data_IF_940519960026
#
_entry.id   IF_940519960026
#
_cell.length_a   1.000
_cell.length_b   1.000
_cell.length_c   1.000
_cell.angle_alpha   90.00
_cell.angle_beta   90.00
_cell.angle_gamma   90.00
#
_symmetry.space_group_name_H-M   'P 1'
#
loop_
_entity.id
_entity.type
_entity.pdbx_description
1 polymer ?
#
# COMPACT_ATOMS: atom_id res chain seq x y z
N UNK A 1 49.97 21.12 45.68
CA UNK A 1 49.05 21.01 44.35
C UNK A 1 49.35 19.63 43.39
N UNK A 2 50.77 19.24 43.56
CA UNK A 2 51.43 18.62 42.98
C UNK A 2 50.56 16.88 43.45
N UNK A 3 50.73 17.17 44.78
CA UNK A 3 50.11 15.30 45.10
C UNK A 3 49.16 14.59 45.41
N UNK A 4 47.73 15.65 45.19
CA UNK A 4 46.58 15.19 44.85
C UNK A 4 46.53 14.58 43.69
N UNK A 5 47.22 15.15 42.66
CA UNK A 5 47.06 14.97 41.14
C UNK A 5 47.98 13.41 41.16
N UNK A 6 48.77 13.03 41.67
CA UNK A 6 49.43 11.51 41.75
C UNK A 6 48.80 10.81 42.34
N UNK A 7 47.89 11.20 43.42
CA UNK A 7 47.19 9.93 44.09
C UNK A 7 45.87 9.31 43.67
N UNK A 8 45.49 10.77 42.47
CA UNK A 8 44.41 10.07 41.66
C UNK A 8 44.53 9.34 40.70
N UNK A 9 45.71 8.88 40.26
CA UNK A 9 46.61 8.13 39.17
C UNK A 9 46.43 6.61 39.55
N UNK A 10 46.53 6.51 41.03
CA UNK A 10 47.25 5.07 41.17
C UNK A 10 46.23 3.80 42.06
N UNK A 11 44.65 4.54 42.06
CA UNK A 11 43.31 4.37 42.16
C UNK A 11 42.82 4.04 41.08
N UNK A 12 42.50 2.30 40.62
CA UNK A 12 41.96 2.31 39.39
C UNK A 12 40.21 2.38 39.17
N UNK A 13 39.81 2.97 40.42
CA UNK A 13 38.79 3.60 40.41
C UNK A 13 37.85 4.50 39.36
N UNK A 14 38.96 5.45 39.17
CA UNK A 14 38.87 5.70 37.90
C UNK A 14 38.51 6.07 36.63
N UNK A 15 39.25 4.65 36.28
CA UNK A 15 39.40 4.43 35.13
C UNK A 15 38.11 2.97 34.71
N UNK A 16 37.17 2.52 35.99
CA UNK A 16 35.81 2.21 35.74
C UNK A 16 34.83 3.25 35.81
N UNK A 17 35.23 4.35 36.03
CA UNK A 17 33.97 5.73 35.94
C UNK A 17 34.20 5.84 34.68
N UNK A 18 35.76 6.49 34.21
CA UNK A 18 35.89 6.65 32.93
C UNK A 18 35.36 5.50 31.85
N UNK A 19 35.58 4.38 31.83
CA UNK A 19 34.74 3.13 30.75
C UNK A 19 33.44 3.12 31.04
N UNK A 20 32.93 3.70 32.46
CA UNK A 20 31.26 3.72 32.29
C UNK A 20 30.69 5.02 31.50
N UNK A 21 31.30 5.96 31.40
CA UNK A 21 30.88 7.11 30.84
C UNK A 21 31.18 6.98 29.31
N UNK A 22 32.24 6.22 29.03
CA UNK A 22 32.38 6.14 27.60
C UNK A 22 31.09 5.15 26.88
N UNK A 23 31.13 3.68 27.90
CA UNK A 23 29.81 3.15 27.97
C UNK A 23 28.43 4.03 27.46
N UNK A 24 28.26 4.54 28.79
CA UNK A 24 27.02 5.28 28.28
C UNK A 24 26.70 6.13 27.03
N UNK A 25 28.12 7.22 26.65
CA UNK A 25 28.06 7.79 25.51
C UNK A 25 27.82 7.19 24.29
N UNK A 26 28.45 6.07 24.23
CA UNK A 26 28.11 5.08 23.00
C UNK A 26 26.81 4.63 22.63
N UNK A 27 26.39 4.39 23.69
CA UNK A 27 25.11 3.75 23.67
C UNK A 27 23.93 4.88 23.21
N UNK A 28 24.21 6.22 24.12
CA UNK A 28 23.30 7.47 24.39
C UNK A 28 23.37 7.65 22.15
N UNK A 29 24.52 7.63 21.69
CA UNK A 29 25.01 7.71 20.05
C UNK A 29 24.31 6.84 19.85
N UNK A 30 24.67 5.50 19.49
CA UNK A 30 23.47 4.23 19.22
C UNK A 30 22.20 4.81 19.32
N UNK A 31 21.40 5.52 20.63
CA UNK A 31 20.33 5.00 20.65
C UNK A 31 19.64 6.26 19.93
N UNK A 32 20.37 7.37 19.84
CA UNK A 32 19.82 8.69 19.06
C UNK A 32 20.51 8.18 17.31
N UNK A 33 20.99 7.36 17.01
CA UNK A 33 21.10 6.96 15.50
C UNK A 33 19.60 5.39 15.19
N UNK A 34 19.52 4.90 15.95
CA UNK A 34 18.48 4.32 15.85
C UNK A 34 17.09 5.18 16.43
N UNK A 35 16.61 5.74 17.02
CA UNK A 35 15.79 7.00 17.12
C UNK A 35 15.92 7.80 15.96
N UNK A 36 17.11 8.47 15.50
CA UNK A 36 16.74 8.89 14.30
C UNK A 36 16.38 7.97 12.93
N UNK A 37 16.75 7.40 12.74
CA UNK A 37 16.33 6.13 12.21
C UNK A 37 14.75 5.80 11.50
N UNK A 38 14.41 5.52 13.00
CA UNK A 38 12.87 5.63 13.33
C UNK A 38 12.44 6.68 12.45
N UNK A 39 12.81 7.88 13.26
CA UNK A 39 12.08 8.97 12.61
C UNK A 39 12.33 9.43 11.58
N UNK A 40 13.19 9.15 10.70
CA UNK A 40 13.38 9.51 9.25
C UNK A 40 12.93 8.22 8.29
N UNK A 41 12.27 6.69 9.26
CA UNK A 41 11.62 6.49 8.20
C UNK A 41 10.25 7.05 8.41
N UNK A 42 9.90 7.69 9.13
CA UNK A 42 8.51 8.43 9.61
C UNK A 42 8.71 10.23 9.14
N UNK A 43 9.57 9.73 7.76
CA UNK A 43 9.95 11.34 6.57
C UNK A 43 8.24 12.32 6.95
N UNK A 44 8.48 14.05 7.27
CA UNK A 44 6.73 14.01 7.22
C UNK A 44 6.75 14.49 5.84
N UNK A 45 7.97 14.18 4.55
CA UNK A 45 7.86 14.21 3.29
C UNK A 45 6.78 13.31 2.70
N UNK A 46 6.47 12.20 3.59
CA UNK A 46 5.45 11.31 2.54
C UNK A 46 4.40 11.73 3.02
N UNK A 47 4.00 12.48 3.89
CA UNK A 47 2.61 13.55 4.05
C UNK A 47 2.32 15.01 3.01
N UNK A 48 4.12 15.06 1.77
CA UNK A 48 3.79 16.26 1.34
C UNK A 48 3.47 15.60 -0.15
N UNK A 49 2.96 13.97 -0.03
CA UNK A 49 2.25 13.93 -1.30
C UNK A 49 1.49 14.79 -1.21
N UNK A 50 1.30 16.32 -2.11
CA UNK A 50 0.03 16.74 -2.03
C UNK A 50 -0.88 15.77 -2.72
N UNK A 51 -2.02 15.75 -1.99
CA UNK A 51 -3.13 15.06 -2.95
C UNK A 51 -3.19 15.72 -3.89
N UNK A 52 -3.45 14.94 -5.31
CA UNK A 52 -3.61 15.32 -6.86
C UNK A 52 -5.28 15.90 -6.67
N UNK A 53 -5.61 16.65 -5.77
CA UNK A 53 -6.97 17.19 -5.64
C UNK A 53 -6.57 18.51 -6.36
N UNK A 54 -6.02 18.66 -7.47
CA UNK A 54 -6.52 20.01 -8.30
C UNK A 54 -7.64 19.80 -9.01
N UNK A 55 -8.59 20.70 -8.82
CA UNK A 55 -9.72 21.04 -8.94
C UNK A 55 -9.89 21.49 -10.87
N UNK A 56 -8.81 21.77 -11.37
CA UNK A 56 -8.50 22.12 -12.44
C UNK A 56 -7.42 21.67 -13.48
N UNK A 57 -6.54 20.30 -12.52
CA UNK A 57 -5.46 19.33 -12.78
C UNK A 57 -6.20 17.84 -13.52
N UNK A 58 -5.07 17.41 -14.41
CA UNK A 58 -5.46 16.24 -14.70
C UNK A 58 -5.54 15.20 -14.07
N UNK A 59 -7.05 14.64 -13.53
CA UNK A 59 -7.14 13.72 -12.18
C UNK A 59 -7.00 12.37 -12.66
N UNK A 60 -6.56 11.41 -11.99
CA UNK A 60 -6.64 10.42 -11.65
C UNK A 60 -7.62 9.17 -11.38
N UNK A 61 -7.90 8.31 -11.92
CA UNK A 61 -9.41 7.81 -12.17
C UNK A 61 -10.26 8.51 -13.26
N UNK A 62 -11.35 7.55 -13.51
CA UNK A 62 -12.68 8.03 -14.84
C UNK A 62 -12.98 7.18 -14.97
N UNK A 63 -14.70 7.07 -15.46
CA UNK A 63 -15.14 5.79 -16.00
C UNK A 63 -14.68 4.67 -16.86
N UNK A 64 -14.86 3.84 -16.50
CA UNK A 64 -14.51 2.28 -16.96
C UNK A 64 -15.62 1.64 -17.00
N UNK A 65 -15.65 0.71 -18.27
CA UNK A 65 -16.90 -0.18 -18.92
C UNK A 65 -16.02 -1.91 -18.99
N UNK A 66 -15.97 -2.69 -18.55
CA UNK A 66 -15.04 -3.89 -17.83
C UNK A 66 -16.22 -4.61 -17.98
N UNK A 67 -15.61 -6.23 -18.25
CA UNK A 67 -16.50 -7.34 -17.59
C UNK A 67 -15.73 -7.90 -16.55
N UNK A 68 -16.95 -8.31 -15.72
CA UNK A 68 -15.83 -9.47 -14.40
C UNK A 68 -15.81 -10.62 -14.93
N UNK A 69 -15.00 -11.65 -14.56
CA UNK A 69 -14.90 -12.89 -15.34
C UNK A 69 -15.48 -13.56 -14.06
N UNK A 70 -15.55 -13.54 -12.92
CA UNK A 70 -16.19 -14.45 -12.06
C UNK A 70 -18.46 -14.23 -12.35
N UNK A 71 -18.13 -13.41 -12.50
CA UNK A 71 -19.80 -13.15 -12.99
C UNK A 71 -20.31 -12.93 -14.29
N UNK A 72 -19.43 -12.80 -15.47
CA UNK A 72 -19.53 -12.55 -16.47
C UNK A 72 -20.42 -11.16 -17.08
N UNK A 73 -20.67 -10.29 -15.80
CA UNK A 73 -21.43 -9.02 -15.76
C UNK A 73 -20.43 -7.73 -16.76
N UNK A 74 -20.63 -6.97 -17.12
CA UNK A 74 -20.48 -5.50 -17.29
C UNK A 74 -20.37 -4.48 -15.84
N UNK A 75 -19.14 -4.38 -15.51
CA UNK A 75 -18.78 -3.68 -14.20
C UNK A 75 -18.40 -2.17 -14.55
N UNK A 76 -18.94 -1.11 -13.99
CA UNK A 76 -18.28 0.66 -14.37
C UNK A 76 -17.76 0.72 -12.94
N UNK A 77 -17.45 1.95 -13.01
CA UNK A 77 -16.53 2.83 -11.78
C UNK A 77 -18.23 3.36 -11.29
N UNK A 78 -18.99 3.57 -11.71
CA UNK A 78 -20.12 3.99 -10.86
C UNK A 78 -21.18 2.18 -9.90
N UNK A 79 -20.82 0.98 -10.42
CA UNK A 79 -21.65 -0.02 -9.47
C UNK A 79 -20.49 -0.31 -8.73
N UNK A 80 -19.06 0.29 -8.80
CA UNK A 80 -18.12 0.06 -7.65
C UNK A 80 -17.92 1.13 -6.46
N UNK A 81 -18.97 2.16 -6.64
CA UNK A 81 -19.19 3.31 -5.39
C UNK A 81 -19.51 2.99 -3.88
N UNK A 82 -19.36 3.33 -3.14
CA UNK A 82 -19.37 3.22 -1.48
C UNK A 82 -18.35 2.23 -1.42
N UNK A 83 -17.87 1.27 -2.18
CA UNK A 83 -16.10 0.93 -1.25
C UNK A 83 -14.70 1.48 -1.61
N UNK A 84 -13.95 1.04 -0.70
CA UNK A 84 -12.48 1.67 -1.44
C UNK A 84 -12.45 0.65 -2.13
N UNK A 85 -11.33 0.94 -3.33
CA UNK A 85 -10.76 0.04 -4.60
C UNK A 85 -9.72 -0.12 -4.21
N UNK A 86 -8.70 -0.77 -4.36
CA UNK A 86 -6.97 -1.70 -4.63
C UNK A 86 -7.11 -1.96 -6.04
N UNK A 87 -6.92 -1.16 -7.02
CA UNK A 87 -6.57 -1.72 -8.63
C UNK A 87 -5.30 -1.50 -9.01
N UNK A 88 -4.97 -2.73 -9.45
CA UNK A 88 -3.71 -3.46 -10.51
C UNK A 88 -3.97 -3.27 -11.57
N UNK A 89 -3.03 -2.95 -12.39
CA UNK A 89 -3.49 -3.34 -13.89
C UNK A 89 -1.81 -3.95 -14.43
N UNK A 90 -2.61 -5.09 -15.08
CA UNK A 90 -1.08 -6.22 -15.15
C UNK A 90 -1.82 -6.95 -16.36
N UNK A 91 -1.19 -8.24 -16.18
CA UNK A 91 -1.25 -9.78 -17.53
C UNK A 91 -0.43 -10.83 -17.16
N UNK A 92 -1.56 -11.68 -17.17
CA UNK A 92 -0.91 -13.30 -16.68
C UNK A 92 0.28 -13.94 -17.24
N UNK A 93 0.77 -13.42 -18.54
CA UNK A 93 2.07 -13.64 -18.98
C UNK A 93 3.21 -13.11 -18.83
N UNK A 94 3.02 -11.90 -17.71
CA UNK A 94 3.94 -11.43 -16.58
C UNK A 94 5.16 -12.50 -16.66
N UNK A 95 6.27 -12.42 -16.12
CA UNK A 95 7.03 -13.48 -16.00
C UNK A 95 7.70 -13.00 -14.41
N UNK A 96 7.62 -12.30 -13.65
CA UNK A 96 7.90 -11.98 -12.55
C UNK A 96 7.67 -10.92 -12.08
N UNK A 97 7.00 -9.84 -11.94
CA UNK A 97 6.79 -8.69 -11.66
C UNK A 97 5.07 -8.72 -11.02
N UNK A 98 4.16 -9.13 -11.91
CA UNK A 98 3.08 -9.16 -11.70
C UNK A 98 2.28 -10.36 -10.48
N UNK A 99 3.20 -11.58 -10.73
CA UNK A 99 2.90 -12.55 -9.97
C UNK A 99 3.63 -12.01 -8.27
N UNK A 100 4.80 -11.03 -8.16
CA UNK A 100 4.91 -10.72 -6.97
C UNK A 100 3.92 -9.96 -6.52
N UNK A 101 3.80 -8.57 -7.43
CA UNK A 101 2.46 -7.83 -6.58
C UNK A 101 1.50 -8.27 -6.30
N UNK A 102 0.64 -9.62 -7.04
CA UNK A 102 -0.62 -10.20 -6.89
C UNK A 102 0.13 -11.22 -5.37
N UNK A 103 0.86 -11.48 -4.92
CA UNK A 103 1.28 -12.22 -3.88
C UNK A 103 1.49 -10.68 -2.38
N UNK A 104 2.12 -9.88 -3.11
CA UNK A 104 1.26 -8.76 -2.10
C UNK A 104 0.21 -8.33 -1.80
N UNK A 105 -0.30 -8.18 -2.54
CA UNK A 105 -1.79 -7.65 -2.47
C UNK A 105 -2.92 -8.87 -1.58
N UNK A 106 -2.45 -10.42 -1.77
CA UNK A 106 -2.80 -11.41 -1.35
C UNK A 106 -2.62 -11.35 -0.44
N UNK A 107 -1.23 -10.42 0.33
CA UNK A 107 -1.12 -10.66 1.90
C UNK A 107 -2.43 -9.34 2.46
N UNK A 108 -1.98 -8.57 2.42
CA UNK A 108 -2.73 -7.12 2.04
C UNK A 108 -4.34 -7.80 2.32
N UNK A 109 -4.88 -8.12 1.69
CA UNK A 109 -6.45 -9.25 1.83
C UNK A 109 -6.49 -9.62 3.28
N UNK A 110 -5.52 -10.56 3.20
CA UNK A 110 -5.75 -11.17 4.47
C UNK A 110 -5.53 -10.71 5.84
N UNK A 111 -5.24 -9.38 5.81
CA UNK A 111 -5.26 -8.82 6.90
C UNK A 111 -5.70 -7.53 6.94
N UNK A 112 -6.27 -6.80 5.75
CA UNK A 112 -7.59 -6.19 5.74
C UNK A 112 -8.39 -6.33 6.02
N UNK A 113 -9.23 -7.61 5.40
CA UNK A 113 -10.39 -8.56 5.40
C UNK A 113 -10.70 -8.38 6.90
N UNK A 114 -9.76 -8.77 8.03
CA UNK A 114 -10.31 -9.34 9.19
C UNK A 114 -9.82 -7.59 9.95
N UNK A 115 -9.42 -6.30 9.83
CA UNK A 115 -9.69 -5.14 10.10
C UNK A 115 -10.89 -4.50 9.97
N UNK A 116 -10.70 -4.36 8.49
CA UNK A 116 -11.79 -3.14 8.40
C UNK A 116 -13.09 -4.46 7.65
N UNK A 117 -13.39 -5.17 6.94
CA UNK A 117 -14.56 -6.55 7.08
C UNK A 117 -14.37 -6.17 5.56
N UNK A 118 -14.66 -7.18 4.66
CA UNK A 118 -15.13 -7.53 3.36
C UNK A 118 -15.77 -6.60 2.34
N UNK A 119 -17.05 -6.14 2.99
CA UNK A 119 -17.83 -5.21 2.26
C UNK A 119 -17.22 -3.64 2.04
N UNK A 120 -16.30 -3.25 2.82
CA UNK A 120 -16.08 -2.12 2.53
C UNK A 120 -14.98 -1.33 2.04
N UNK A 121 -14.21 -2.82 0.94
CA UNK A 121 -13.17 -2.72 0.12
C UNK A 121 -13.27 -3.86 -0.83
N UNK A 122 -12.56 -3.16 -1.95
CA UNK A 122 -12.45 -4.31 -3.07
C UNK A 122 -11.52 -4.50 -3.99
N UNK A 123 -10.33 -5.63 -3.88
CA UNK A 123 -9.56 -5.33 -4.51
C UNK A 123 -9.71 -6.03 -5.87
N UNK A 124 -9.21 -5.52 -6.90
CA UNK A 124 -9.39 -5.27 -8.80
C UNK A 124 -8.12 -5.92 -9.45
N UNK A 125 -8.09 -6.51 -10.17
CA UNK A 125 -6.94 -6.76 -10.87
C UNK A 125 -7.95 -6.37 -12.61
N UNK A 126 -6.91 -5.73 -13.02
CA UNK A 126 -7.59 -5.07 -14.60
C UNK A 126 -6.48 -5.67 -15.55
N UNK A 127 -6.87 -6.49 -16.87
CA UNK A 127 -5.94 -6.82 -17.91
C UNK A 127 -5.75 -6.14 -18.83
N UNK A 128 -4.15 -6.20 -19.01
CA UNK A 128 -3.85 -5.35 -20.18
C UNK A 128 -3.45 -5.87 -21.24
N UNK A 129 -3.91 -7.23 -21.21
CA UNK A 129 -3.93 -8.05 -22.14
C UNK A 129 -4.88 -8.84 -22.71
N UNK A 130 -5.56 -8.01 -23.29
CA UNK A 130 -6.86 -8.56 -23.93
C UNK A 130 -7.16 -9.91 -25.11
N UNK A 131 -5.98 -9.76 -25.38
CA UNK A 131 -5.61 -11.03 -27.05
C UNK A 131 -5.37 -11.92 -26.26
N UNK A 132 -4.63 -12.68 -25.12
CA UNK A 132 -4.16 -13.49 -24.42
C UNK A 132 -5.03 -13.87 -23.35
N UNK A 133 -5.67 -12.76 -22.51
CA UNK A 133 -6.20 -13.07 -21.25
C UNK A 133 -7.11 -13.69 -21.23
N UNK A 134 -8.29 -14.57 -21.76
CA UNK A 134 -9.21 -14.71 -21.83
C UNK A 134 -9.63 -14.88 -20.11
N UNK A 135 -11.06 -14.49 -19.73
CA UNK A 135 -12.05 -14.86 -18.65
C UNK A 135 -11.44 -15.77 -17.92
N UNK A 136 -11.38 -17.06 -18.81
CA UNK A 136 -11.01 -18.61 -18.00
C UNK A 136 -9.64 -18.69 -17.42
N UNK A 137 -8.49 -17.58 -18.53
CA UNK A 137 -7.04 -17.87 -17.83
C UNK A 137 -7.06 -16.87 -16.59
N UNK A 138 -7.67 -15.63 -16.79
CA UNK A 138 -7.85 -14.91 -15.40
C UNK A 138 -7.94 -15.30 -14.32
N UNK A 139 -9.63 -15.85 -14.33
CA UNK A 139 -9.78 -16.69 -13.39
C UNK A 139 -8.96 -17.82 -12.79
N UNK A 140 -8.29 -18.35 -13.46
CA UNK A 140 -7.49 -19.91 -13.02
C UNK A 140 -6.05 -19.07 -12.57
N UNK A 141 -5.63 -17.60 -12.96
CA UNK A 141 -4.47 -16.99 -12.40
C UNK A 141 -4.56 -16.79 -11.43
N UNK A 142 -5.88 -15.60 -11.09
CA UNK A 142 -6.54 -14.99 -9.69
C UNK A 142 -6.80 -16.05 -8.90
N UNK A 143 -6.95 -17.70 -9.23
CA UNK A 143 -6.94 -19.05 -8.08
C UNK A 143 -6.05 -19.00 -7.21
N UNK A 144 -4.77 -18.53 -7.68
CA UNK A 144 -3.40 -18.76 -7.03
C UNK A 144 -3.03 -17.83 -5.74
N UNK A 145 -3.86 -16.66 -6.11
CA UNK A 145 -3.79 -15.82 -5.08
C UNK A 145 -4.58 -15.42 -4.31
N UNK A 146 -5.86 -15.35 -4.68
CA UNK A 146 -6.82 -14.70 -3.75
C UNK A 146 -8.46 -14.93 -4.31
N UNK A 147 -9.40 -15.40 -3.76
CA UNK A 147 -10.76 -15.29 -4.22
C UNK A 147 -11.97 -14.16 -4.06
N UNK A 148 -10.80 -13.26 -2.92
CA UNK A 148 -11.30 -11.95 -3.28
C UNK A 148 -11.16 -11.01 -4.27
N UNK A 149 -10.23 -11.23 -5.18
CA UNK A 149 -9.59 -10.22 -5.94
C UNK A 149 -10.75 -10.73 -7.80
N UNK A 150 -11.59 -9.10 -7.77
CA UNK A 150 -12.15 -8.93 -9.16
C UNK A 150 -11.29 -8.79 -10.10
N UNK A 151 -11.50 -9.67 -11.19
CA UNK A 151 -10.62 -9.65 -11.83
C UNK A 151 -11.29 -9.24 -13.31
N UNK A 152 -11.10 -8.08 -14.12
CA UNK A 152 -11.69 -7.27 -14.95
C UNK A 152 -10.72 -7.55 -16.85
N UNK A 153 -11.78 -7.38 -17.20
CA UNK A 153 -11.51 -7.93 -18.82
C UNK A 153 -12.42 -7.06 -19.65
N UNK A 154 -12.02 -6.63 -20.65
CA UNK A 154 -12.10 -6.03 -22.12
C UNK A 154 -12.02 -6.35 -23.44
N UNK A 155 -12.45 -5.40 -24.44
CA UNK A 155 -12.01 -5.62 -25.63
C UNK A 155 -10.69 -4.40 -25.42
N UNK A 156 -9.33 -4.44 -26.36
CA UNK A 156 -8.20 -3.67 -26.22
C UNK A 156 -8.83 -2.49 -26.58
N UNK A 157 -9.73 -2.08 -26.81
CA UNK A 157 -10.23 -0.35 -26.84
C UNK A 157 -10.85 -0.09 -24.84
N UNK A 158 -11.55 -0.72 -24.96
CA UNK A 158 -12.21 -0.38 -23.14
C UNK A 158 -10.89 -0.58 -22.40
N UNK A 159 -10.18 -1.38 -22.59
CA UNK A 159 -8.82 -1.32 -21.36
C UNK A 159 -7.86 -0.46 -21.64
N UNK A 160 -7.31 -0.09 -22.91
CA UNK A 160 -6.58 1.09 -23.72
C UNK A 160 -7.37 2.62 -22.85
N UNK A 161 -9.29 2.73 -22.77
CA UNK A 161 -9.51 3.80 -22.33
C UNK A 161 -9.41 3.48 -20.77
N UNK A 162 -9.77 2.79 -19.86
CA UNK A 162 -9.81 2.75 -18.64
C UNK A 162 -8.11 2.62 -18.35
N UNK A 163 -6.91 2.10 -19.07
CA UNK A 163 -5.59 2.67 -18.27
C UNK A 163 -5.24 4.09 -18.94
N UNK A 164 -5.94 4.83 -19.71
CA UNK A 164 -5.61 6.10 -19.87
C UNK A 164 -6.20 7.02 -18.52
N UNK A 165 -7.64 6.17 -18.31
CA UNK A 165 -8.23 7.53 -17.32
C UNK A 165 -7.73 7.48 -15.79
N UNK A 166 -6.62 6.13 -15.63
CA UNK A 166 -6.09 5.73 -15.00
C UNK A 166 -4.00 6.31 -14.61
N UNK A 167 -3.63 6.81 -15.65
CA UNK A 167 -2.17 7.12 -15.91
C UNK A 167 -1.62 5.94 -16.60
N UNK A 168 -1.96 4.53 -16.59
CA UNK A 168 -1.13 3.59 -16.45
C UNK A 168 -0.53 3.60 -18.27
N UNK A 169 0.76 3.86 -17.85
CA UNK A 169 1.30 3.86 -19.57
C UNK A 169 1.39 1.72 -19.56
N UNK A 170 1.32 1.37 -20.85
CA UNK A 170 1.36 0.52 -21.09
C UNK A 170 1.63 0.13 -22.89
N UNK A 171 2.56 -0.71 -22.87
CA UNK A 171 3.13 -1.22 -24.49
C UNK A 171 3.13 -2.58 -25.01
N UNK A 172 2.17 -2.98 -26.01
CA UNK A 172 2.10 -4.14 -26.81
C UNK A 172 3.30 -4.01 -27.86
N UNK A 173 4.38 -4.59 -27.67
CA UNK A 173 4.93 -4.66 -29.46
C UNK A 173 4.40 -5.12 -30.56
N UNK A 174 4.96 -4.53 -31.43
CA UNK A 174 4.39 -4.45 -32.87
C UNK A 174 4.44 -6.40 -32.97
N UNK A 175 3.32 -6.78 -34.09
CA UNK A 175 3.15 -8.26 -34.14
C UNK A 175 3.97 -8.64 -35.61
N UNK A 176 4.38 -7.80 -36.22
CA UNK A 176 5.34 -7.85 -37.38
C UNK A 176 7.02 -8.61 -36.26
N UNK A 177 7.24 -8.23 -35.38
CA UNK A 177 8.79 -8.86 -35.01
C UNK A 177 9.01 -10.17 -34.18
N UNK A 178 7.45 -10.47 -34.11
CA UNK A 178 7.71 -11.05 -32.38
C UNK A 178 6.22 -12.38 -32.93
N UNK A 179 6.36 -13.71 -32.58
CA UNK A 179 5.02 -14.85 -32.80
C UNK A 179 3.81 -13.78 -31.40
N UNK A 180 2.85 -14.43 -31.88
CA UNK A 180 1.61 -13.82 -31.10
C UNK A 180 1.33 -14.35 -29.86
N UNK A 181 2.38 -15.59 -29.66
CA UNK A 181 2.18 -15.99 -28.37
C UNK A 181 3.44 -15.68 -27.02
N UNK A 182 4.83 -14.87 -27.71
CA UNK A 182 5.83 -14.62 -27.45
C UNK A 182 6.07 -13.45 -26.54
N UNK A 183 5.34 -12.39 -26.82
CA UNK A 183 5.62 -10.62 -26.42
C UNK A 183 5.53 -10.50 -24.57
N UNK A 184 5.86 -9.64 -24.37
CA UNK A 184 5.75 -9.02 -23.43
C UNK A 184 5.39 -7.58 -23.13
N UNK A 185 4.28 -7.44 -22.21
CA UNK A 185 3.52 -6.01 -22.12
C UNK A 185 4.54 -5.27 -20.92
N UNK A 186 4.98 -3.78 -21.41
CA UNK A 186 5.90 -2.84 -20.82
C UNK A 186 4.37 -2.62 -20.33
N UNK A 187 4.59 -2.65 -18.41
CA UNK A 187 3.70 -1.34 -17.87
C UNK A 187 4.15 -0.99 -16.58
N UNK A 188 3.33 0.21 -16.50
CA UNK A 188 3.33 0.93 -14.93
C UNK A 188 2.89 -0.39 -13.33
N UNK A 189 4.21 -0.27 -12.95
CA UNK A 189 3.42 -1.00 -11.71
C UNK A 189 3.11 -0.97 -10.53
N UNK A 190 2.13 0.25 -10.37
CA UNK A 190 1.56 0.81 -9.89
C UNK A 190 0.30 0.40 -9.02
N UNK A 191 -0.30 0.03 -7.57
CA UNK A 191 -1.23 -0.65 -7.34
C UNK A 191 -2.23 0.78 -6.90
N UNK A 192 -3.41 0.96 -7.21
CA UNK A 192 -3.83 2.51 -7.23
C UNK A 192 -5.08 2.26 -5.95
N UNK A 193 -4.93 3.55 -4.99
CA UNK A 193 -6.11 3.30 -4.10
C UNK A 193 -7.06 4.63 -4.37
N UNK A 194 -8.34 4.23 -4.52
CA UNK A 194 -9.55 4.84 -5.16
C UNK A 194 -10.57 4.83 -3.51
N UNK A 195 -11.22 6.02 -3.39
CA UNK A 195 -12.29 6.28 -2.35
C UNK A 195 -13.43 5.53 -2.78
N UNK A 196 -14.31 6.11 -1.40
CA UNK A 196 -15.80 5.10 -1.36
C UNK A 196 -16.29 6.51 -2.66
N UNK A 197 -15.96 7.43 -2.68
CA UNK A 197 -16.48 8.53 -4.35
C UNK A 197 -16.20 8.05 -5.52
N UNK A 198 -14.90 7.24 -5.69
CA UNK A 198 -14.47 7.33 -6.68
C UNK A 198 -13.14 7.81 -7.32
N UNK A 199 -12.63 8.42 -6.19
CA UNK A 199 -11.71 9.67 -6.67
C UNK A 199 -10.50 8.87 -5.96
N UNK A 200 -9.03 9.58 -6.63
CA UNK A 200 -8.04 8.94 -6.43
C UNK A 200 -7.58 9.10 -5.10
N UNK A 201 -7.05 8.49 -4.25
CA UNK A 201 -6.49 8.52 -2.61
C UNK A 201 -5.17 8.07 -2.61
N UNK A 202 -4.83 7.62 -3.05
CA UNK A 202 -3.27 7.55 -2.90
C UNK A 202 -2.60 6.04 -4.31
N UNK A 203 -1.21 5.27 -3.88
CA UNK A 203 -1.02 5.07 -4.78
C UNK A 203 0.04 3.90 -3.58
N UNK A 204 0.45 2.83 -3.93
CA UNK A 204 1.54 1.80 -3.99
C UNK A 204 2.46 1.66 -5.10
N UNK A 205 3.70 1.47 -5.01
CA UNK A 205 4.74 0.88 -6.12
C UNK A 205 5.47 -0.46 -5.59
N UNK A 206 5.99 -1.09 -6.60
CA UNK A 206 6.96 -1.75 -6.03
C UNK A 206 7.54 -1.82 -5.25
N UNK A 207 8.19 -1.00 -4.85
CA UNK A 207 9.41 -0.59 -3.95
C UNK A 207 8.42 -1.10 -2.57
N UNK A 208 7.24 -1.10 -2.39
CA UNK A 208 6.64 -1.11 -1.01
C UNK A 208 6.09 -2.58 -0.72
N UNK A 209 6.43 -2.97 0.69
CA UNK A 209 6.26 -3.77 0.78
C UNK A 209 5.14 -4.23 1.60
N UNK A 210 4.69 -5.09 1.54
CA UNK A 210 2.81 -5.95 1.87
C UNK A 210 2.73 -5.27 3.25
N UNK A 211 3.34 -4.62 4.08
CA UNK A 211 2.70 -4.85 5.39
C UNK A 211 2.95 -2.32 5.63
N UNK A 212 3.72 -1.96 3.78
CA UNK A 212 3.74 -0.64 4.12
C UNK A 212 2.33 -0.48 3.03
N UNK A 213 2.45 -1.32 2.67
CA UNK A 213 1.08 -0.94 1.94
C UNK A 213 -0.41 -1.33 2.26
N UNK A 214 -0.13 -2.37 3.14
CA UNK A 214 -1.72 -2.56 4.64
C UNK A 214 -1.55 -1.11 5.11
N UNK A 215 -0.68 -0.96 5.80
CA UNK A 215 -0.86 0.44 6.63
C UNK A 215 -1.37 1.57 6.39
N UNK A 216 -0.49 1.83 5.02
CA UNK A 216 -0.83 2.86 3.75
C UNK A 216 -2.24 3.14 3.44
N UNK A 217 -2.93 1.91 3.08
CA UNK A 217 -4.45 1.41 2.82
C UNK A 217 -5.28 1.84 4.14
N UNK A 218 -4.73 1.34 5.36
CA UNK A 218 -5.69 1.45 6.58
C UNK A 218 -5.82 3.16 7.25
N UNK A 219 -4.56 3.90 7.22
CA UNK A 219 -4.47 4.94 7.12
C UNK A 219 -5.21 5.89 6.09
N UNK A 220 -5.15 5.18 5.32
CA UNK A 220 -6.19 6.41 4.60
C UNK A 220 -7.50 5.98 4.53
N UNK A 221 -7.50 4.88 4.79
CA UNK A 221 -9.17 4.73 5.19
C UNK A 221 -9.85 5.28 6.77
N UNK A 222 -8.89 5.44 7.37
CA UNK A 222 -9.36 6.23 8.94
C UNK A 222 -9.28 7.71 8.56
N UNK A 223 -8.14 8.07 7.83
CA UNK A 223 -8.47 9.23 7.92
C UNK A 223 -9.36 10.11 7.30
N UNK A 224 -10.39 8.98 5.79
CA UNK A 224 -11.07 9.60 5.61
C UNK A 224 -12.31 9.26 5.92
N UNK A 225 -12.88 8.57 7.61
CA UNK A 225 -13.77 8.02 8.25
C UNK A 225 -13.45 9.62 8.94
N UNK A 226 -12.47 9.71 9.51
CA UNK A 226 -12.34 11.08 10.61
C UNK A 226 -12.99 12.49 9.54
N UNK A 227 -12.58 12.67 8.47
CA UNK A 227 -12.98 13.76 8.12
C UNK A 227 -14.51 13.67 7.72
N UNK A 228 -15.33 12.21 7.43
CA UNK A 228 -17.00 12.71 7.44
C UNK A 228 -17.30 12.21 8.56
N UNK A 229 -16.51 12.28 9.49
CA UNK A 229 -17.29 12.15 10.76
C UNK A 229 -17.15 13.55 11.48
N UNK A 230 -16.53 14.19 10.91
CA UNK A 230 -15.86 16.10 11.01
C UNK A 230 -16.96 16.81 10.36
N UNK A 231 -16.81 16.31 9.36
CA UNK A 231 -18.19 17.29 8.07
C UNK A 231 -19.37 16.93 8.79
N UNK A 232 -19.71 15.77 9.18
CA UNK A 232 -21.11 15.45 9.69
C UNK A 232 -21.25 16.09 11.27
N UNK A 233 -20.71 16.14 12.13
CA UNK A 233 -20.87 17.40 13.34
C UNK A 233 -20.65 18.25 13.19
N UNK A 234 -19.85 19.02 12.10
CA UNK A 234 -20.30 20.27 11.14
C UNK A 234 -21.53 20.58 10.77
N UNK A 235 -21.97 20.08 10.02
CA UNK A 235 -22.99 20.19 9.12
C UNK A 235 -24.61 19.98 10.51
N UNK A 236 -24.74 19.45 11.49
CA UNK A 236 -25.27 19.44 12.69
C UNK A 236 -25.42 20.30 13.43
N UNK A 237 -24.44 21.27 13.51
CA UNK A 237 -24.14 22.51 14.23
C UNK A 237 -24.14 23.36 13.39
N UNK A 238 -24.69 23.29 12.28
CA UNK A 238 -25.12 24.62 10.92
C UNK A 238 -25.81 24.30 11.05
N UNK A 239 -27.35 23.16 11.53
CA UNK A 239 -28.36 23.49 11.21
C UNK A 239 -28.98 22.38 10.04
N UNK A 240 -27.57 21.85 9.43
CA UNK A 240 -28.03 21.14 8.20
C UNK A 240 -28.48 19.63 8.33
N UNK A 241 -28.95 19.28 7.63
CA UNK A 241 -28.97 17.74 7.18
C UNK A 241 -27.94 16.60 7.13
N UNK A 242 -28.33 15.37 8.33
CA UNK A 242 -26.69 14.55 8.30
C UNK A 242 -26.17 14.00 6.40
N UNK A 243 -25.35 13.93 6.62
CA UNK A 243 -24.75 13.48 5.73
C UNK A 243 -25.90 11.96 5.01
N UNK A 244 -25.85 11.90 4.01
CA UNK A 244 -26.74 10.52 2.86
C UNK A 244 -25.94 9.24 3.64
N UNK A 245 -26.75 8.31 3.63
CA UNK A 245 -26.77 7.08 4.46
C UNK A 245 -25.17 5.88 3.76
N UNK A 246 -25.28 6.56 2.39
CA UNK A 246 -24.02 6.03 1.86
C UNK A 246 -22.83 6.99 1.87
N UNK A 247 -23.13 8.35 2.48
CA UNK A 247 -21.95 9.17 2.84
C UNK A 247 -21.92 9.51 4.23
N UNK A 248 -22.55 8.70 5.12
CA UNK A 248 -21.90 8.72 6.55
C UNK A 248 -21.31 7.97 6.87
N UNK A 249 -20.31 8.41 8.05
CA UNK A 249 -19.19 7.56 8.54
C UNK A 249 -19.70 6.60 8.70
N UNK A 250 -19.47 5.11 8.22
CA UNK A 250 -19.03 3.87 8.48
C UNK A 250 -19.15 3.17 9.53
N UNK A 251 -20.09 3.09 10.01
CA UNK A 251 -19.68 2.18 11.81
C UNK A 251 -18.59 0.93 11.53
N UNK A 252 -17.35 1.10 11.20
CA UNK A 252 -16.40 1.08 11.49
C UNK A 252 -16.59 1.03 13.07
N UNK A 253 -15.55 -0.24 14.40
CA UNK A 253 -15.35 0.17 15.60
C UNK A 253 -14.53 1.03 15.32
N UNK A 254 -14.63 2.86 14.73
CA UNK A 254 -13.29 3.49 14.34
C UNK A 254 -12.76 4.38 15.29
N UNK A 255 -13.84 4.54 16.90
CA UNK A 255 -13.78 5.10 18.00
C UNK A 255 -12.58 4.58 18.70
N UNK A 256 -12.29 2.91 18.28
CA UNK A 256 -11.39 2.43 18.72
C UNK A 256 -10.03 2.22 18.52
N UNK A 257 -9.63 2.58 17.09
CA UNK A 257 -9.11 2.55 16.22
C UNK A 257 -7.78 2.97 16.46
N UNK A 258 -7.86 4.31 16.90
CA UNK A 258 -7.26 5.56 17.04
C UNK A 258 -6.42 5.03 18.50
N UNK A 259 -7.04 3.92 19.50
CA UNK A 259 -6.46 3.54 20.71
C UNK A 259 -5.65 2.35 20.05
N UNK A 260 -6.35 1.60 19.44
CA UNK A 260 -5.59 0.35 18.53
C UNK A 260 -4.32 0.27 18.02
N UNK A 261 -4.05 1.45 17.14
CA UNK A 261 -2.86 1.91 16.73
C UNK A 261 -1.60 2.51 17.99
N UNK A 262 -1.66 1.03 18.85
CA UNK A 262 -0.17 1.13 19.78
C UNK A 262 0.79 0.19 18.81
N UNK A 263 1.92 0.95 18.24
CA UNK A 263 2.49 0.22 17.27
C UNK A 263 2.94 -1.67 17.52
N UNK A 264 2.62 -1.93 18.35
CA UNK A 264 2.56 -3.39 18.36
C UNK A 264 2.27 -4.51 17.54
N UNK A 265 1.18 -4.41 16.99
CA UNK A 265 0.67 -4.90 15.58
C UNK A 265 1.34 -4.82 14.25
N UNK A 266 1.85 -3.72 13.78
CA UNK A 266 3.02 -3.57 12.24
C UNK A 266 4.03 -3.87 13.14
N UNK A 267 4.50 -3.49 14.09
CA UNK A 267 6.13 -4.21 14.49
C UNK A 267 6.09 -5.60 14.69
N UNK A 268 4.77 -6.30 15.00
CA UNK A 268 5.00 -7.91 15.20
C UNK A 268 5.07 -8.59 13.73
N UNK A 269 4.34 -7.91 12.76
CA UNK A 269 3.73 -8.08 11.15
C UNK A 269 5.29 -7.90 10.90
N UNK A 270 6.22 -6.52 11.24
CA UNK A 270 7.56 -6.47 10.00
C UNK A 270 8.50 -7.46 10.92
N UNK A 271 8.45 -8.07 12.75
CA UNK A 271 9.05 -8.76 12.93
C UNK A 271 9.05 -9.96 12.31
N UNK A 272 8.06 -10.67 12.19
CA UNK A 272 7.44 -11.70 11.52
C UNK A 272 7.82 -11.87 10.32
N UNK A 273 7.94 -10.79 9.35
CA UNK A 273 8.52 -10.45 8.01
C UNK A 273 9.91 -10.96 7.72
N UNK A 274 10.78 -10.06 8.73
CA UNK A 274 12.09 -10.21 8.80
C UNK A 274 12.42 -11.53 9.39
N UNK A 275 11.52 -12.54 10.49
CA UNK A 275 12.43 -13.69 10.41
C UNK A 275 12.10 -14.96 9.57
N UNK A 276 11.39 -14.41 8.15
CA UNK A 276 11.28 -15.87 7.54
C UNK A 276 11.84 -15.26 5.99
N UNK A 277 12.76 -14.39 5.87
CA UNK A 277 13.98 -14.19 4.73
C UNK A 277 14.75 -15.53 4.56
N UNK A 278 14.98 -16.07 3.80
CA UNK A 278 16.23 -16.55 3.43
C UNK A 278 17.53 -16.19 3.58
N UNK A 279 18.34 -16.67 4.79
CA UNK A 279 19.46 -16.38 4.86
C UNK A 279 20.64 -16.84 3.90
N UNK A 280 20.85 -16.32 2.66
CA UNK A 280 21.79 -17.15 2.12
C UNK A 280 22.19 -15.30 1.11
N UNK A 281 23.77 -14.95 1.21
CA UNK A 281 24.65 -15.20 1.06
C UNK A 281 26.11 -14.72 1.55
N UNK A 282 26.07 -15.26 3.09
CA UNK A 282 27.95 -15.02 3.41
C UNK A 282 28.77 -16.01 3.19
N UNK A 283 29.49 -16.17 2.17
CA UNK A 283 30.81 -16.16 1.76
C UNK A 283 31.38 -15.56 0.38
N UNK A 284 32.90 -15.31 0.76
CA UNK A 284 33.98 -14.84 -0.17
C UNK A 284 34.06 -13.34 0.14
N UNK A 285 34.70 -13.04 1.18
CA UNK A 285 36.22 -12.46 1.30
C UNK A 285 37.66 -13.15 1.75
N UNK A 286 38.17 -14.37 1.19
CA UNK A 286 39.58 -14.30 1.77
C UNK A 286 40.02 -13.46 0.82
#
# INVERSE_FOLDING_TARGET
MSEAVDEMRDNPVWMLWALGFLTLGVMTVVISIRIRREQMRFDPKLRAVKSFDSPEGPSIGGPFSLVDVKTGKRITDADLKGKWLYIYFGFTNCPDVCPEEMAKMARVINHLDKKVGRDYWQPIFISLDSKRDTPAKIREYLSDFSPRIMGLVGTQAEVEEAARQYRVYFAIPDEEVMSEDDYLVDHSIIMYLIDPEGRFSDYTTKEFQWFESYSKLLRRMMDYERHRATEEQQRVQRGEAPLADGEAPANLKIANLASMLDNAEVQAAQEAALRNQPKGLSSLRS
#
